data_IF_005681889232
#
_entry.id   IF_005681889232
#
_cell.length_a   1.000
_cell.length_b   1.000
_cell.length_c   1.000
_cell.angle_alpha   90.00
_cell.angle_beta   90.00
_cell.angle_gamma   90.00
#
_symmetry.space_group_name_H-M   'P 1'
#
loop_
_entity.id
_entity.type
_entity.pdbx_description
1 polymer ?
#
# COMPACT_ATOMS: atom_id res chain seq x y z
N UNK A 1 -16.17 -13.78 19.12
CA UNK A 1 -16.81 -12.54 18.42
C UNK A 1 -15.72 -11.57 18.14
N UNK A 2 -15.30 -11.19 16.92
CA UNK A 2 -14.61 -10.47 16.15
C UNK A 2 -14.55 -8.81 17.28
N UNK A 3 -13.14 -8.52 18.32
CA UNK A 3 -13.03 -7.13 18.85
C UNK A 3 -13.21 -6.11 17.62
N UNK A 4 -12.92 -5.07 17.85
CA UNK A 4 -13.48 -3.83 17.01
C UNK A 4 -12.35 -3.65 15.88
N UNK A 5 -10.79 -4.09 16.88
CA UNK A 5 -9.88 -3.93 16.00
C UNK A 5 -9.99 -4.95 14.80
N UNK A 6 -10.47 -6.11 15.03
CA UNK A 6 -10.05 -7.26 14.13
C UNK A 6 -11.18 -7.13 13.23
N UNK A 7 -12.14 -6.42 13.17
CA UNK A 7 -13.28 -6.04 12.27
C UNK A 7 -12.67 -4.92 11.07
N UNK A 8 -11.82 -3.82 12.25
CA UNK A 8 -11.35 -2.78 11.60
C UNK A 8 -9.97 -3.15 10.38
N UNK A 9 -9.11 -4.60 10.60
CA UNK A 9 -8.52 -5.00 10.30
C UNK A 9 -8.96 -5.86 8.52
N UNK A 10 -10.15 -6.82 9.22
CA UNK A 10 -10.52 -7.88 8.13
C UNK A 10 -11.35 -6.60 6.88
N UNK A 11 -11.81 -5.43 7.35
CA UNK A 11 -12.45 -4.25 6.29
C UNK A 11 -11.52 -4.07 5.30
N UNK A 12 -10.20 -3.66 6.15
CA UNK A 12 -9.00 -2.98 5.13
C UNK A 12 -8.24 -4.26 4.12
N UNK A 13 -8.65 -5.52 4.49
CA UNK A 13 -7.92 -6.27 3.72
C UNK A 13 -8.77 -7.17 2.69
N UNK A 14 -10.30 -7.15 2.56
CA UNK A 14 -11.51 -7.45 2.17
C UNK A 14 -11.72 -6.29 0.91
N UNK A 15 -12.09 -4.95 1.90
CA UNK A 15 -12.41 -4.11 0.81
C UNK A 15 -11.33 -3.38 -0.13
N UNK A 16 -12.09 -3.40 -1.55
CA UNK A 16 -10.73 -3.16 -2.48
C UNK A 16 -11.27 -1.51 -2.98
N UNK A 17 -10.11 -1.13 -3.60
CA UNK A 17 -9.96 0.32 -4.08
C UNK A 17 -9.66 0.28 -5.63
N UNK A 18 -10.20 1.12 -6.76
CA UNK A 18 -9.54 0.79 -8.09
C UNK A 18 -8.60 2.34 -8.25
N UNK A 19 -7.50 2.06 -9.05
CA UNK A 19 -6.47 3.34 -9.33
C UNK A 19 -6.43 3.23 -10.95
N UNK A 20 -6.76 4.15 -11.59
CA UNK A 20 -6.45 4.08 -12.75
C UNK A 20 -4.85 4.69 -12.96
N UNK A 21 -3.70 3.86 -13.55
CA UNK A 21 -2.25 4.09 -13.61
C UNK A 21 -2.31 3.82 -15.24
N UNK A 22 -1.24 5.06 -15.60
CA UNK A 22 -1.10 5.21 -16.90
C UNK A 22 0.20 4.19 -16.93
N UNK A 23 -0.01 3.14 -18.61
CA UNK A 23 1.24 2.09 -18.86
C UNK A 23 2.57 2.30 -18.37
N UNK A 24 2.80 4.29 -18.70
CA UNK A 24 4.07 4.53 -18.64
C UNK A 24 4.90 4.33 -16.79
N UNK A 25 3.65 4.22 -16.28
CA UNK A 25 3.97 4.63 -14.86
C UNK A 25 4.24 3.22 -14.29
N UNK A 26 4.14 1.56 -14.71
CA UNK A 26 4.17 0.33 -14.16
C UNK A 26 5.75 0.64 -13.90
N UNK A 27 6.67 0.66 -14.87
CA UNK A 27 8.12 -0.12 -14.42
C UNK A 27 8.60 0.72 -13.50
N UNK A 28 8.43 2.58 -13.35
CA UNK A 28 8.98 3.33 -12.53
C UNK A 28 8.28 3.00 -11.15
N UNK A 29 6.65 2.69 -11.23
CA UNK A 29 5.98 2.10 -9.53
C UNK A 29 6.37 0.83 -9.04
N UNK A 30 7.05 -0.18 -10.11
CA UNK A 30 7.36 -1.46 -9.92
C UNK A 30 8.78 -1.07 -9.10
N UNK A 31 9.49 -0.70 -9.95
CA UNK A 31 11.38 -0.15 -9.23
C UNK A 31 10.97 0.71 -7.90
N UNK A 32 9.93 1.59 -7.56
CA UNK A 32 9.78 2.31 -6.34
C UNK A 32 9.39 1.21 -5.30
N UNK A 33 8.56 0.64 -5.57
CA UNK A 33 8.13 -0.95 -5.20
C UNK A 33 9.05 -1.65 -4.50
N UNK A 34 10.10 -2.13 -5.24
CA UNK A 34 11.81 -2.62 -5.22
C UNK A 34 12.29 -2.00 -4.34
N UNK A 35 12.07 -0.84 -4.43
CA UNK A 35 13.39 0.21 -3.23
C UNK A 35 12.74 0.05 -2.38
N UNK A 36 11.35 0.46 -1.64
CA UNK A 36 10.65 0.49 -0.13
C UNK A 36 10.78 -1.07 0.16
N UNK A 37 10.77 -1.97 -0.61
CA UNK A 37 10.91 -3.59 -0.40
C UNK A 37 12.32 -3.87 0.23
N UNK A 38 13.46 -2.78 -0.49
CA UNK A 38 14.69 -2.97 -0.04
C UNK A 38 14.52 -2.47 2.05
N UNK A 39 14.11 -1.26 1.74
CA UNK A 39 13.94 -0.30 2.48
C UNK A 39 13.49 -0.83 3.95
N UNK A 40 11.98 -1.19 3.61
CA UNK A 40 11.39 -2.55 4.90
C UNK A 40 12.64 -3.95 5.18
N UNK A 41 13.03 -4.45 4.61
CA UNK A 41 13.38 -5.45 4.96
C UNK A 41 14.97 -5.38 5.59
N UNK A 42 15.47 -3.63 5.24
CA UNK A 42 16.65 -3.35 6.47
C UNK A 42 16.15 -3.53 7.66
N UNK A 43 14.95 -3.09 8.03
CA UNK A 43 13.81 -2.52 9.46
C UNK A 43 13.82 -3.65 10.08
N UNK A 44 13.33 -4.62 9.13
CA UNK A 44 12.72 -6.35 9.39
C UNK A 44 14.23 -6.65 10.55
N UNK A 45 15.25 -6.26 9.52
CA UNK A 45 16.74 -6.97 10.53
C UNK A 45 16.70 -6.68 11.73
N UNK A 46 16.62 -5.60 12.00
CA UNK A 46 16.56 -4.95 13.31
C UNK A 46 15.52 -4.63 14.61
N UNK A 47 13.89 -5.12 13.66
CA UNK A 47 13.10 -4.96 14.68
C UNK A 47 12.31 -5.83 14.21
N UNK A 48 11.74 -7.30 14.66
CA UNK A 48 11.00 -8.12 14.70
C UNK A 48 9.54 -7.28 14.73
N UNK A 49 8.59 -6.98 14.28
CA UNK A 49 7.58 -6.23 13.98
C UNK A 49 6.71 -6.87 13.02
N UNK A 50 5.81 -7.42 13.26
CA UNK A 50 4.41 -7.64 12.44
C UNK A 50 3.95 -6.46 11.48
N UNK A 51 4.26 -5.15 12.06
CA UNK A 51 3.43 -3.68 11.00
C UNK A 51 4.53 -3.62 10.29
N UNK A 52 6.09 -4.40 9.83
CA UNK A 52 6.86 -4.40 9.15
C UNK A 52 6.63 -5.92 7.85
N UNK A 53 6.61 -6.66 8.76
CA UNK A 53 5.94 -7.79 7.69
C UNK A 53 4.53 -7.94 7.29
N UNK A 54 3.96 -7.40 7.92
CA UNK A 54 2.35 -6.66 7.11
C UNK A 54 2.92 -5.92 6.07
N UNK A 55 3.34 -5.20 5.84
CA UNK A 55 3.88 -4.01 5.22
C UNK A 55 4.56 -4.75 4.19
N UNK A 56 5.56 -5.69 4.20
CA UNK A 56 5.94 -6.29 3.09
C UNK A 56 5.10 -7.07 2.34
N UNK A 57 4.27 -7.67 2.88
CA UNK A 57 3.52 -8.58 2.48
C UNK A 57 2.33 -7.90 1.49
N UNK A 58 2.14 -6.77 1.97
CA UNK A 58 1.16 -5.69 0.87
C UNK A 58 1.93 -5.17 -0.43
N UNK A 59 3.33 -4.61 0.14
CA UNK A 59 4.24 -4.61 -0.81
C UNK A 59 4.76 -5.97 -1.63
N UNK A 60 4.90 -6.87 -1.70
CA UNK A 60 4.97 -7.90 -2.41
C UNK A 60 3.85 -8.23 -3.33
N UNK A 61 2.96 -8.01 -2.74
CA UNK A 61 1.19 -8.13 -3.53
C UNK A 61 0.87 -7.03 -4.40
N UNK A 62 1.26 -5.97 -4.33
CA UNK A 62 1.51 -4.75 -5.04
C UNK A 62 2.06 -4.52 -6.44
N UNK A 63 3.54 -5.40 -6.16
CA UNK A 63 4.22 -6.11 -6.99
C UNK A 63 3.81 -6.84 -8.09
N UNK A 64 3.27 -7.98 -7.84
CA UNK A 64 2.74 -9.44 -8.17
C UNK A 64 1.64 -9.03 -9.26
N UNK A 65 0.64 -7.88 -8.80
CA UNK A 65 -0.41 -6.93 -9.13
C UNK A 65 0.39 -5.87 -10.45
N UNK A 66 1.24 -5.17 -10.62
CA UNK A 66 1.85 -4.65 -11.52
C UNK A 66 2.14 -5.12 -12.79
N UNK A 67 2.99 -6.21 -12.25
CA UNK A 67 3.48 -7.46 -12.88
C UNK A 67 2.54 -8.14 -13.82
N UNK A 68 1.54 -8.78 -13.58
CA UNK A 68 0.96 -8.72 -14.11
C UNK A 68 -0.07 -7.90 -15.23
N UNK A 69 -0.03 -6.61 -14.67
CA UNK A 69 -0.66 -5.63 -15.71
C UNK A 69 0.13 -5.46 -16.54
N UNK A 70 1.71 -5.27 -16.78
CA UNK A 70 2.76 -5.05 -17.53
C UNK A 70 2.51 -6.27 -18.33
N UNK A 71 2.05 -7.13 -18.41
CA UNK A 71 1.90 -8.50 -19.21
C UNK A 71 0.54 -8.16 -19.96
N UNK A 72 -0.19 -7.17 -19.65
CA UNK A 72 -0.96 -6.71 -20.86
C UNK A 72 -0.84 -6.17 -22.24
N UNK A 73 -1.65 -6.64 -22.83
CA UNK A 73 -1.38 -5.98 -24.63
C UNK A 73 -1.12 -4.94 -24.38
N UNK A 74 -0.29 -3.96 -25.39
CA UNK A 74 0.29 -2.98 -25.19
C UNK A 74 -1.14 -1.50 -26.26
N UNK A 75 -1.99 -1.72 -26.56
CA UNK A 75 -3.01 -1.15 -27.13
C UNK A 75 -3.63 0.06 -26.22
N UNK A 76 -3.31 -0.38 -24.58
CA UNK A 76 -4.25 0.19 -23.73
C UNK A 76 -3.34 0.92 -23.12
N UNK A 77 -3.59 2.80 -22.87
CA UNK A 77 -2.65 3.51 -22.32
C UNK A 77 -2.76 3.54 -20.79
N UNK A 78 -4.40 3.29 -20.26
CA UNK A 78 -4.29 3.10 -18.93
C UNK A 78 -5.00 1.64 -18.71
N UNK A 79 -5.02 1.59 -17.33
CA UNK A 79 -4.78 0.46 -16.50
C UNK A 79 -5.89 0.62 -14.97
N UNK A 80 -6.07 -0.65 -14.53
CA UNK A 80 -6.95 -0.47 -13.59
C UNK A 80 -6.07 -1.39 -12.70
N UNK A 81 -5.76 -0.73 -11.97
CA UNK A 81 -4.92 -1.01 -10.66
C UNK A 81 -5.80 -1.71 -9.16
N UNK A 82 -6.17 -2.33 -9.19
CA UNK A 82 -7.14 -2.86 -7.74
C UNK A 82 -6.28 -3.13 -6.79
N UNK A 83 -6.85 -2.73 -5.47
CA UNK A 83 -5.73 -3.00 -4.60
C UNK A 83 -7.00 -2.97 -2.88
N UNK A 84 -6.48 -3.91 -2.32
CA UNK A 84 -7.38 -3.65 -0.85
C UNK A 84 -6.61 -2.73 0.03
N UNK A 85 -7.58 -1.87 0.40
CA UNK A 85 -7.21 -0.52 2.00
C UNK A 85 -5.92 -0.67 2.21
N UNK A 86 -5.20 -1.95 2.62
CA UNK A 86 -3.79 -2.04 3.19
C UNK A 86 -2.98 -1.50 2.13
N UNK A 87 -3.14 -2.69 1.41
CA UNK A 87 -2.23 -2.46 0.42
C UNK A 87 -2.33 -1.17 -0.43
N UNK A 88 -3.53 -0.27 -0.84
CA UNK A 88 -3.58 1.23 -0.82
C UNK A 88 -3.03 2.21 0.24
N UNK A 89 -2.96 1.94 0.95
CA UNK A 89 -2.41 2.79 2.16
C UNK A 89 -0.95 2.79 2.01
N UNK A 90 -0.12 1.26 1.82
CA UNK A 90 1.24 0.86 1.42
C UNK A 90 1.71 1.67 -0.02
N UNK A 91 0.62 1.46 -0.60
CA UNK A 91 0.89 2.20 -2.14
C UNK A 91 1.03 3.61 -2.34
N UNK A 92 0.49 4.59 -1.56
CA UNK A 92 0.32 5.86 -1.38
C UNK A 92 1.67 6.24 -0.58
N UNK A 93 2.16 5.57 0.23
CA UNK A 93 3.49 5.84 1.33
C UNK A 93 4.42 5.63 0.40
N UNK A 94 4.53 4.72 -0.17
CA UNK A 94 5.57 4.45 -1.49
C UNK A 94 5.39 5.15 -2.46
N UNK A 95 4.40 5.70 -3.31
CA UNK A 95 4.27 7.00 -4.01
C UNK A 95 4.87 7.74 -3.94
N UNK A 96 4.34 8.40 -2.20
CA UNK A 96 4.76 9.83 -1.45
C UNK A 96 6.39 10.02 -1.18
N UNK A 97 6.93 8.77 -0.82
CA UNK A 97 8.15 8.69 -0.31
C UNK A 97 8.95 8.98 -1.49
N UNK A 98 8.65 8.29 -3.13
CA UNK A 98 9.27 8.88 -3.72
C UNK A 98 9.54 9.76 -4.42
N UNK A 99 8.23 10.90 -4.54
CA UNK A 99 8.39 12.04 -4.77
C UNK A 99 9.32 12.79 -4.01
N UNK A 100 9.16 12.55 -2.66
CA UNK A 100 10.13 13.11 -1.69
C UNK A 100 11.45 13.41 -2.59
N UNK A 101 11.95 11.98 -2.54
CA UNK A 101 13.48 11.39 -2.55
C UNK A 101 13.78 12.05 -4.02
N UNK A 102 12.72 12.14 -5.03
CA UNK A 102 12.89 12.97 -6.78
C UNK A 102 13.07 14.32 -6.45
N UNK A 103 12.90 15.06 -4.83
CA UNK A 103 13.10 16.23 -5.06
C UNK A 103 12.18 17.51 -5.83
N UNK A 104 10.89 16.64 -6.65
CA UNK A 104 10.57 17.63 -7.25
C UNK A 104 9.02 17.30 -7.43
N UNK A 105 7.94 17.94 -7.53
CA UNK A 105 6.45 18.16 -8.21
C UNK A 105 6.99 17.21 -9.76
N UNK A 106 6.74 16.23 -10.39
CA UNK A 106 6.66 15.36 -11.18
C UNK A 106 5.64 15.64 -11.89
N UNK A 107 5.34 16.20 -13.09
CA UNK A 107 3.49 15.92 -13.42
C UNK A 107 3.54 14.61 -13.98
N UNK A 108 4.56 13.89 -14.35
CA UNK A 108 3.72 12.61 -14.92
C UNK A 108 2.65 11.66 -13.61
N UNK A 109 3.04 12.07 -12.32
CA UNK A 109 2.74 11.39 -11.17
C UNK A 109 1.75 12.01 -10.89
N UNK A 110 1.25 13.56 -11.19
CA UNK A 110 0.15 14.41 -10.67
C UNK A 110 -1.21 13.78 -10.69
N UNK A 111 -1.39 13.09 -11.82
CA UNK A 111 -3.10 12.65 -11.94
C UNK A 111 -3.13 11.27 -10.80
N UNK A 112 -1.85 10.71 -10.87
CA UNK A 112 -1.50 9.90 -10.19
C UNK A 112 -1.85 9.96 -8.32
N UNK A 113 -1.13 11.31 -8.16
CA UNK A 113 -0.97 11.37 -6.99
C UNK A 113 -2.74 12.16 -6.49
N UNK A 114 -3.42 12.88 -7.25
CA UNK A 114 -4.87 13.21 -6.86
C UNK A 114 -5.55 12.60 -6.89
N UNK A 115 -5.32 11.47 -7.45
CA UNK A 115 -6.35 10.00 -7.50
C UNK A 115 -6.02 9.08 -5.97
N UNK A 116 -4.95 9.05 -5.54
CA UNK A 116 -4.50 8.24 -4.25
C UNK A 116 -5.26 9.60 -3.43
N UNK A 117 -4.86 10.91 -3.43
CA UNK A 117 -5.46 11.23 -2.20
C UNK A 117 -6.65 11.42 -2.12
N UNK A 118 -7.71 11.73 -3.06
CA UNK A 118 -8.72 11.72 -3.39
C UNK A 118 -9.60 10.59 -2.81
N UNK A 119 -8.71 9.29 -3.02
CA UNK A 119 -9.54 8.24 -2.35
C UNK A 119 -9.58 8.14 -1.02
N UNK A 120 -7.77 8.33 -0.68
CA UNK A 120 -7.53 8.44 0.75
C UNK A 120 -8.60 9.46 1.63
N UNK A 121 -8.79 10.81 1.17
CA UNK A 121 -9.54 11.66 1.64
C UNK A 121 -10.91 10.86 2.26
N UNK A 122 -11.67 10.02 1.48
CA UNK A 122 -12.77 9.23 1.42
C UNK A 122 -12.89 8.12 2.37
N UNK A 123 -11.69 7.77 2.78
CA UNK A 123 -11.36 6.65 3.92
C UNK A 123 -11.35 7.48 5.70
N UNK A 124 -11.94 6.54 5.97
CA UNK A 124 -12.45 7.32 7.64
C UNK A 124 -11.03 7.21 8.31
N UNK A 125 -10.86 8.42 8.86
CA UNK A 125 -9.90 8.54 9.73
C UNK A 125 -9.09 7.72 10.81
N UNK A 126 -10.30 7.72 11.55
CA UNK A 126 -10.40 6.31 13.02
C UNK A 126 -10.48 5.37 12.44
N UNK A 127 -11.09 4.55 11.03
CA UNK A 127 -10.75 3.41 10.83
C UNK A 127 -9.08 3.40 10.85
N UNK A 128 -8.70 3.99 9.86
CA UNK A 128 -6.79 3.89 9.48
C UNK A 128 -6.25 4.21 10.44
N UNK A 129 -6.67 4.75 11.95
CA UNK A 129 -5.87 4.88 12.59
C UNK A 129 -5.66 3.74 13.70
N UNK A 130 -6.99 3.20 13.82
CA UNK A 130 -7.56 1.35 14.19
C UNK A 130 -6.53 0.11 13.90
N UNK A 131 -6.74 0.20 12.78
CA UNK A 131 -5.95 -0.40 11.54
C UNK A 131 -4.65 -0.36 12.07
N UNK A 132 -3.56 0.78 11.90
CA UNK A 132 -2.40 1.10 11.96
C UNK A 132 -2.37 0.33 13.79
N UNK A 133 -2.81 1.08 14.65
CA UNK A 133 -2.85 0.48 16.23
C UNK A 133 -2.86 -0.88 16.32
N UNK A 134 -3.67 -1.60 15.68
CA UNK A 134 -4.35 -2.90 15.77
C UNK A 134 -2.39 -3.97 15.29
N UNK A 135 -2.26 -3.46 14.09
CA UNK A 135 -0.61 -3.83 13.39
C UNK A 135 0.27 -3.63 13.97
N UNK A 136 0.48 -2.52 14.80
CA UNK A 136 1.71 -2.37 15.61
C UNK A 136 1.92 -3.02 16.71
N UNK A 137 0.75 -2.83 17.88
CA UNK A 137 0.27 -3.57 18.60
C UNK A 137 -0.38 -5.12 18.78
N UNK A 138 0.42 -5.70 17.61
CA UNK A 138 -0.18 -7.34 17.58
C UNK A 138 0.62 -7.89 18.35
N UNK A 139 1.86 -8.01 18.59
CA UNK A 139 2.17 -9.21 19.98
C UNK A 139 1.26 -9.01 21.34
N UNK A 140 0.86 -7.91 21.06
CA UNK A 140 0.11 -7.68 22.74
C UNK A 140 -1.12 -8.40 22.64
N UNK A 141 -2.08 -7.47 21.15
CA UNK A 141 -3.37 -8.36 21.33
C UNK A 141 -3.32 -10.01 21.17
N UNK A 142 -2.55 -10.56 20.40
CA UNK A 142 -2.25 -11.78 20.22
C UNK A 142 -2.05 -12.16 21.85
N UNK A 143 -1.18 -11.72 22.93
CA UNK A 143 -0.98 -12.15 24.03
C UNK A 143 -2.44 -12.61 24.68
N UNK A 144 -3.21 -11.19 24.75
CA UNK A 144 -4.51 -10.84 25.37
C UNK A 144 -5.38 -11.88 25.16
N UNK A 145 -5.52 -12.39 23.50
CA UNK A 145 -6.35 -13.52 23.40
C UNK A 145 -5.82 -14.94 23.28
N UNK A 146 -4.67 -15.17 24.24
CA UNK A 146 -4.51 -16.49 24.48
C UNK A 146 -4.73 -16.68 26.31
#
# INVERSE_FOLDING_TARGET
MLSRAEKSYSMFIEEDVEIKVSKELLFPLLQQLNRHLEALSYEQGIIDNFAIQDNINHAEMIMVKLLILMAEPYDRKEIILELNIAEFLVFRECVHLNLQLMGMYNKKYEDLVRQIESIYSMLNKRDIKEYKDYIYNYKVNKAILN
#
